data_IF_316989664185
#
_entry.id   IF_316989664185
#
_cell.length_a   1.000
_cell.length_b   1.000
_cell.length_c   1.000
_cell.angle_alpha   90.00
_cell.angle_beta   90.00
_cell.angle_gamma   90.00
#
_symmetry.space_group_name_H-M   'P 1'
#
loop_
_entity.id
_entity.type
_entity.pdbx_description
1 polymer ?
#
# COMPACT_ATOMS: atom_id res chain seq x y z
N UNK A 1 15.24 -7.25 -53.59
CA UNK A 1 15.45 -8.19 -52.44
C UNK A 1 14.57 -5.94 -51.63
N UNK A 2 13.35 -6.41 -50.77
CA UNK A 2 13.03 -4.92 -50.16
C UNK A 2 12.82 -5.60 -48.65
N UNK A 3 13.93 -5.13 -47.65
CA UNK A 3 13.90 -5.13 -46.77
C UNK A 3 12.63 -4.30 -45.93
N UNK A 4 11.71 -4.65 -45.40
CA UNK A 4 10.95 -3.76 -44.61
C UNK A 4 11.84 -3.76 -42.70
N UNK A 5 11.87 -2.48 -42.73
CA UNK A 5 12.78 -2.26 -40.95
C UNK A 5 11.47 -1.93 -40.35
N UNK A 6 10.99 -3.59 -39.87
CA UNK A 6 9.97 -2.79 -38.71
C UNK A 6 10.44 -2.27 -37.22
N UNK A 7 10.20 -0.62 -37.22
CA UNK A 7 10.73 0.04 -36.04
C UNK A 7 9.78 -0.73 -34.80
N UNK A 8 9.90 -1.48 -34.23
CA UNK A 8 9.09 -1.78 -32.57
C UNK A 8 9.23 -0.51 -31.88
N UNK A 9 8.12 0.33 -31.52
CA UNK A 9 8.19 1.40 -30.64
C UNK A 9 8.35 0.77 -29.24
N UNK A 10 9.62 1.17 -28.90
CA UNK A 10 9.64 0.79 -27.30
C UNK A 10 9.18 1.72 -26.50
N UNK A 11 8.06 0.70 -26.17
CA UNK A 11 7.45 1.20 -24.94
C UNK A 11 8.41 1.35 -23.69
N UNK A 12 9.19 2.71 -23.35
CA UNK A 12 9.06 2.68 -22.08
C UNK A 12 8.41 2.91 -20.99
N UNK A 13 8.06 1.82 -20.37
CA UNK A 13 6.69 2.03 -19.28
C UNK A 13 7.52 1.90 -18.27
N UNK A 14 7.87 3.44 -18.36
CA UNK A 14 8.16 4.12 -16.57
C UNK A 14 6.88 5.22 -16.60
N UNK A 15 5.69 4.42 -15.39
CA UNK A 15 4.35 4.46 -14.72
C UNK A 15 4.88 4.02 -12.87
N UNK A 16 5.55 5.33 -12.51
CA UNK A 16 6.22 5.40 -11.17
C UNK A 16 5.09 5.39 -10.01
N UNK A 17 3.94 5.16 -9.66
CA UNK A 17 2.69 6.21 -9.18
C UNK A 17 2.86 6.78 -7.79
N UNK A 18 4.38 5.84 -7.04
CA UNK A 18 4.39 6.41 -5.70
C UNK A 18 5.87 6.65 -5.32
N UNK A 19 6.83 6.50 -6.27
CA UNK A 19 8.03 7.25 -6.05
C UNK A 19 8.62 7.65 -7.80
N UNK A 20 7.68 9.23 -7.66
CA UNK A 20 7.76 10.01 -9.66
C UNK A 20 8.88 10.44 -8.96
N UNK A 21 10.12 10.77 -10.41
CA UNK A 21 11.01 11.49 -10.32
C UNK A 21 10.74 13.23 -10.33
N UNK A 22 11.20 13.08 -8.84
CA UNK A 22 11.00 14.60 -8.84
C UNK A 22 11.73 15.57 -10.03
N UNK A 23 11.27 15.87 -11.23
CA UNK A 23 11.64 16.94 -12.42
C UNK A 23 10.52 17.92 -12.33
N UNK A 24 11.48 18.97 -12.63
CA UNK A 24 10.45 20.31 -12.84
C UNK A 24 10.17 19.77 -14.23
N UNK A 25 8.38 19.67 -15.11
CA UNK A 25 7.56 19.59 -15.72
C UNK A 25 8.49 20.17 -17.39
N UNK A 26 9.15 19.02 -18.18
CA UNK A 26 9.89 19.95 -19.02
C UNK A 26 9.00 20.69 -19.81
N UNK A 27 9.38 21.86 -20.44
CA UNK A 27 8.37 22.77 -20.92
C UNK A 27 7.15 22.40 -22.44
N UNK A 28 8.01 21.46 -22.60
CA UNK A 28 7.10 20.56 -24.15
C UNK A 28 6.76 19.09 -23.44
N UNK A 29 6.83 18.82 -22.29
CA UNK A 29 6.47 17.05 -21.86
C UNK A 29 4.58 16.89 -21.97
N UNK A 30 4.21 16.36 -22.03
CA UNK A 30 2.49 16.16 -21.65
C UNK A 30 2.11 16.59 -20.25
N UNK A 31 0.94 16.93 -20.54
CA UNK A 31 0.08 17.57 -19.31
C UNK A 31 -0.03 16.56 -17.81
N UNK A 32 -0.32 15.26 -18.63
CA UNK A 32 -0.46 13.92 -17.83
C UNK A 32 0.49 12.89 -18.20
N UNK A 33 0.90 11.65 -16.83
CA UNK A 33 0.96 11.97 -15.96
C UNK A 33 2.24 13.53 -15.32
N UNK A 34 1.66 13.97 -13.92
CA UNK A 34 2.53 14.84 -14.07
C UNK A 34 2.66 15.09 -12.25
N UNK A 35 4.41 14.95 -11.68
CA UNK A 35 4.62 15.25 -10.56
C UNK A 35 5.27 16.70 -9.91
N UNK A 36 4.25 17.34 -8.95
CA UNK A 36 4.39 18.95 -8.79
C UNK A 36 4.91 18.76 -7.50
N UNK A 37 5.68 18.72 -7.17
CA UNK A 37 5.96 19.41 -5.35
C UNK A 37 4.60 19.79 -4.59
N UNK A 38 4.88 19.95 -3.27
CA UNK A 38 3.55 20.53 -2.29
C UNK A 38 4.16 21.99 -2.16
N UNK A 39 2.97 22.94 -2.10
CA UNK A 39 3.53 24.63 -2.05
C UNK A 39 4.06 24.27 -0.57
N UNK A 40 4.35 23.54 -0.13
CA UNK A 40 3.78 23.93 1.39
C UNK A 40 5.38 24.73 1.91
N UNK A 41 5.69 25.87 3.15
CA UNK A 41 6.20 26.17 3.87
C UNK A 41 6.80 25.20 4.60
N UNK A 42 7.83 25.56 5.87
CA UNK A 42 8.26 24.49 7.09
C UNK A 42 7.09 24.87 7.81
N UNK A 43 6.71 23.85 8.73
CA UNK A 43 5.61 23.36 9.87
C UNK A 43 6.37 24.59 11.09
N UNK A 44 4.90 24.73 11.24
CA UNK A 44 4.72 25.42 12.84
C UNK A 44 6.00 24.59 13.76
N UNK A 45 6.98 25.55 14.46
CA UNK A 45 7.29 24.78 15.60
C UNK A 45 6.71 24.60 16.68
N UNK A 46 5.76 24.68 16.96
CA UNK A 46 4.82 23.59 17.69
C UNK A 46 4.41 22.60 17.24
N UNK A 47 4.48 21.98 16.08
CA UNK A 47 4.04 20.37 16.20
C UNK A 47 5.51 20.09 15.56
N UNK A 48 6.35 20.60 15.93
CA UNK A 48 8.07 19.98 16.35
C UNK A 48 7.88 18.75 17.38
N UNK A 49 8.18 17.23 16.33
CA UNK A 49 8.17 16.22 16.78
C UNK A 49 6.77 15.61 17.39
N UNK A 50 5.77 15.91 16.36
CA UNK A 50 4.44 15.26 16.03
C UNK A 50 4.74 14.43 14.72
N UNK A 51 4.56 12.92 14.66
CA UNK A 51 4.63 12.06 13.48
C UNK A 51 3.44 11.30 13.61
N UNK A 52 3.27 10.61 12.74
CA UNK A 52 2.16 9.11 12.20
C UNK A 52 2.65 7.80 12.97
N UNK A 53 2.47 7.93 13.94
CA UNK A 53 2.83 6.46 14.61
C UNK A 53 2.64 4.95 14.06
N UNK A 54 1.13 5.33 13.65
CA UNK A 54 0.10 3.74 13.21
C UNK A 54 -0.97 4.35 12.28
N UNK A 55 -1.42 3.41 11.56
CA UNK A 55 -2.77 3.23 10.88
C UNK A 55 -3.19 2.23 11.78
N UNK A 56 -4.94 2.28 11.79
CA UNK A 56 -5.15 1.43 12.59
C UNK A 56 -6.37 0.29 11.52
N UNK A 57 -6.94 -1.10 11.43
CA UNK A 57 -7.58 -1.91 10.72
C UNK A 57 -7.94 -2.30 11.35
N UNK A 58 -9.39 -2.50 11.36
CA UNK A 58 -10.32 -2.92 11.80
C UNK A 58 -10.34 -4.38 11.29
N UNK A 59 -10.15 -5.67 12.16
CA UNK A 59 -10.61 -7.28 11.77
C UNK A 59 -11.38 -7.95 12.44
N UNK A 60 -12.13 -8.84 11.48
CA UNK A 60 -13.33 -9.70 12.12
C UNK A 60 -12.75 -11.32 12.74
N UNK A 61 -11.40 -11.56 12.94
CA UNK A 61 -10.46 -12.42 13.44
C UNK A 61 -9.55 -12.04 13.57
N UNK A 62 -8.61 -12.02 15.00
CA UNK A 62 -7.75 -11.41 15.40
C UNK A 62 -5.99 -12.65 14.89
N UNK A 63 -6.46 -13.90 15.15
CA UNK A 63 -5.98 -15.42 14.62
C UNK A 63 -5.55 -14.67 13.47
N UNK A 64 -6.41 -15.39 12.58
CA UNK A 64 -6.18 -15.39 11.40
C UNK A 64 -5.45 -14.25 10.69
N UNK A 65 -5.74 -12.57 11.10
CA UNK A 65 -5.31 -11.31 10.67
C UNK A 65 -3.80 -11.18 11.04
N UNK A 66 -3.52 -12.09 12.51
CA UNK A 66 -2.08 -11.67 12.44
C UNK A 66 -1.24 -12.64 12.07
N UNK A 67 -1.79 -14.13 11.75
CA UNK A 67 -1.40 -15.11 11.04
C UNK A 67 -0.94 -14.08 9.51
N UNK A 68 -2.00 -13.85 8.61
CA UNK A 68 -1.96 -13.47 7.54
C UNK A 68 -1.04 -12.38 7.42
N UNK A 69 -0.91 -11.16 8.57
CA UNK A 69 0.44 -10.14 7.86
C UNK A 69 1.86 -10.73 8.31
N UNK A 70 1.88 -11.77 9.12
CA UNK A 70 3.28 -12.79 9.73
C UNK A 70 3.47 -13.46 8.34
N UNK A 71 2.99 -13.67 7.82
CA UNK A 71 2.77 -15.13 6.96
C UNK A 71 3.18 -14.07 5.56
N UNK A 72 2.12 -13.69 5.09
CA UNK A 72 2.05 -13.33 3.84
C UNK A 72 2.94 -11.83 3.68
N UNK A 73 3.12 -10.82 4.40
CA UNK A 73 3.61 -9.72 4.61
C UNK A 73 5.20 -9.22 5.30
N UNK A 74 5.16 -10.08 6.26
CA UNK A 74 6.91 -10.39 7.04
C UNK A 74 6.25 -9.28 8.21
N UNK A 75 5.59 -9.06 8.66
CA UNK A 75 5.51 -8.36 10.23
C UNK A 75 5.58 -9.18 11.16
N UNK A 76 6.18 -8.46 12.03
CA UNK A 76 6.31 -9.13 13.44
C UNK A 76 5.53 -8.70 14.46
N UNK A 77 5.10 -9.08 15.05
CA UNK A 77 4.00 -8.79 16.14
C UNK A 77 4.88 -8.17 17.70
N UNK A 78 4.89 -7.00 17.86
CA UNK A 78 5.27 -6.29 18.75
C UNK A 78 4.55 -6.71 20.20
N UNK A 79 2.90 -6.43 20.59
CA UNK A 79 2.55 -6.62 21.39
C UNK A 79 1.12 -6.81 21.16
N UNK A 80 0.17 -7.39 22.20
CA UNK A 80 -1.72 -8.01 22.45
C UNK A 80 -1.37 -6.62 23.39
N UNK A 81 -2.76 -6.09 23.34
CA UNK A 81 -3.10 -5.13 24.73
C UNK A 81 -4.84 -6.12 24.53
N UNK A 82 -4.63 -6.56 25.42
CA UNK A 82 -6.54 -6.86 25.61
C UNK A 82 -7.18 -6.02 26.88
N UNK A 83 -8.32 -5.12 26.24
CA UNK A 83 -8.64 -4.13 26.77
C UNK A 83 -9.80 -4.85 27.22
N UNK A 84 -10.39 -6.00 27.10
CA UNK A 84 -11.58 -6.37 28.03
C UNK A 84 -11.63 -7.73 27.58
N UNK A 85 -12.33 -8.67 27.77
CA UNK A 85 -12.21 -9.90 27.04
C UNK A 85 -13.00 -10.06 25.75
N UNK A 86 -13.63 -9.27 25.54
CA UNK A 86 -14.08 -9.29 23.94
C UNK A 86 -13.16 -7.91 22.99
N UNK A 87 -12.45 -6.99 23.45
CA UNK A 87 -11.74 -6.01 22.65
C UNK A 87 -10.24 -6.21 22.78
N UNK A 88 -9.97 -6.52 21.59
CA UNK A 88 -7.99 -6.41 21.50
C UNK A 88 -7.32 -5.62 20.84
N UNK A 89 -5.92 -5.27 20.59
CA UNK A 89 -5.06 -4.48 19.89
C UNK A 89 -4.07 -5.11 19.80
N UNK A 90 -3.65 -5.62 18.39
CA UNK A 90 -2.31 -5.68 17.82
C UNK A 90 -1.33 -4.78 17.47
N UNK A 91 -0.30 -4.95 17.88
CA UNK A 91 0.79 -3.88 17.30
C UNK A 91 1.62 -4.19 16.54
N UNK A 92 1.88 -4.49 14.83
CA UNK A 92 2.67 -4.94 14.13
C UNK A 92 3.72 -4.03 13.32
N UNK A 93 4.85 -4.54 13.31
CA UNK A 93 5.92 -3.73 12.60
C UNK A 93 6.73 -4.51 11.64
N UNK A 94 7.61 -3.70 10.51
CA UNK A 94 8.88 -4.55 9.70
C UNK A 94 10.07 -4.32 10.37
N UNK A 95 10.72 -5.21 10.51
CA UNK A 95 12.59 -4.57 11.04
C UNK A 95 12.59 -3.74 9.81
N UNK A 96 12.77 -2.13 10.17
CA UNK A 96 13.84 -1.16 9.63
C UNK A 96 14.92 -1.98 8.85
N UNK A 97 15.31 -1.74 7.60
CA UNK A 97 16.60 -1.86 7.26
C UNK A 97 18.14 -1.14 7.95
N UNK A 98 18.17 -2.61 9.19
CA UNK A 98 18.91 -2.57 9.81
C UNK A 98 18.96 -1.41 11.13
N UNK A 99 18.88 -2.23 12.43
CA UNK A 99 19.26 -0.83 13.25
C UNK A 99 20.61 -0.48 13.42
N UNK A 100 21.07 1.00 13.58
CA UNK A 100 22.00 1.35 13.50
C UNK A 100 23.41 0.14 13.86
N UNK A 101 23.74 -0.04 12.77
CA UNK A 101 25.53 -1.13 12.73
C UNK A 101 25.33 -2.24 12.08
N UNK A 102 23.67 -3.13 11.71
CA UNK A 102 24.28 -4.51 11.12
C UNK A 102 23.07 -5.16 10.28
N UNK A 103 23.02 -6.28 9.74
CA UNK A 103 22.59 -7.28 8.56
C UNK A 103 21.69 -7.76 8.84
N UNK A 104 21.16 -7.78 10.37
CA UNK A 104 19.88 -8.44 10.90
C UNK A 104 18.57 -7.95 10.68
N UNK A 105 18.26 -8.55 10.83
CA UNK A 105 16.33 -8.13 11.22
C UNK A 105 16.11 -7.84 12.95
N UNK A 106 15.68 -6.67 13.01
CA UNK A 106 15.40 -6.57 14.66
C UNK A 106 14.64 -7.31 15.36
N UNK A 107 14.56 -7.64 16.71
CA UNK A 107 14.09 -8.17 17.46
C UNK A 107 13.10 -7.50 17.80
N UNK A 108 12.08 -8.19 18.19
CA UNK A 108 10.61 -7.74 18.98
C UNK A 108 10.82 -6.71 20.15
N UNK A 109 11.60 -6.85 20.60
CA UNK A 109 11.99 -5.76 21.91
C UNK A 109 12.77 -4.72 21.27
N UNK A 110 13.64 -4.64 20.39
CA UNK A 110 14.17 -3.50 19.67
C UNK A 110 13.16 -2.86 19.06
N UNK A 111 12.37 -3.78 18.09
CA UNK A 111 11.15 -3.03 17.84
C UNK A 111 10.27 -2.32 18.81
N UNK A 112 10.17 -2.93 19.39
CA UNK A 112 8.91 -2.25 20.67
C UNK A 112 9.87 -0.60 21.34
N UNK A 113 10.97 -1.13 21.72
CA UNK A 113 11.58 0.11 22.19
C UNK A 113 11.74 1.10 21.19
N UNK A 114 11.69 1.35 19.42
CA UNK A 114 11.99 2.18 18.44
C UNK A 114 10.44 2.86 18.79
N UNK A 115 9.19 1.69 18.51
CA UNK A 115 7.94 2.52 18.43
C UNK A 115 7.48 3.04 20.03
N UNK A 116 8.16 2.57 21.24
CA UNK A 116 8.06 3.55 21.84
C UNK A 116 8.77 4.88 22.06
N UNK A 117 10.03 4.80 21.69
CA UNK A 117 10.68 5.89 21.34
C UNK A 117 10.55 7.06 20.12
N UNK A 118 9.49 6.85 19.24
CA UNK A 118 8.99 7.16 18.73
C UNK A 118 9.89 7.47 17.09
N UNK A 119 10.63 6.16 17.04
CA UNK A 119 11.64 5.88 16.08
C UNK A 119 11.36 4.90 14.85
N UNK A 120 9.93 4.01 15.47
CA UNK A 120 9.28 3.26 14.37
C UNK A 120 8.40 3.55 13.33
N UNK A 121 8.61 3.63 12.45
CA UNK A 121 8.43 3.95 11.20
C UNK A 121 7.02 2.92 10.28
N UNK A 122 5.50 2.96 9.83
CA UNK A 122 4.79 2.42 9.52
C UNK A 122 4.33 1.40 10.19
N UNK A 123 4.03 1.26 11.30
CA UNK A 123 3.33 0.41 12.12
C UNK A 123 1.63 0.46 12.03
N UNK A 124 1.15 -0.81 11.81
CA UNK A 124 -0.24 -1.10 11.59
C UNK A 124 -0.68 -1.91 13.24
N UNK A 125 -2.06 -0.90 13.26
CA UNK A 125 -2.75 -1.68 14.52
C UNK A 125 -3.71 -2.87 14.41
N UNK A 126 -4.14 -3.79 14.45
CA UNK A 126 -5.04 -4.48 14.30
C UNK A 126 -6.17 -4.70 15.82
N UNK A 127 -7.07 -3.77 15.35
CA UNK A 127 -8.21 -3.64 15.68
C UNK A 127 -9.21 -5.00 15.75
N UNK A 128 -9.07 -5.51 17.18
CA UNK A 128 -10.41 -6.66 16.91
C UNK A 128 -11.57 -6.70 18.38
N UNK A 129 -12.88 -6.42 18.10
CA UNK A 129 -14.11 -6.77 18.96
C UNK A 129 -14.25 -7.89 18.42
N UNK A 130 -15.12 -8.70 19.44
CA UNK A 130 -16.14 -9.91 19.61
C UNK A 130 -17.02 -9.54 19.68
N UNK A 131 -18.02 -9.73 17.94
CA UNK A 131 -19.01 -9.52 17.27
C UNK A 131 -20.02 -10.35 17.60
N UNK A 132 -20.03 -11.65 18.03
CA UNK A 132 -20.53 -12.75 18.29
C UNK A 132 -22.10 -12.02 19.09
N UNK A 133 -23.51 -12.56 18.63
CA UNK A 133 -24.58 -11.77 19.18
C UNK A 133 -24.96 -10.59 18.62
N UNK A 134 -24.06 -9.81 17.56
CA UNK A 134 -24.10 -8.39 17.21
C UNK A 134 -24.88 -9.08 15.92
N UNK A 135 -25.74 -8.26 15.32
CA UNK A 135 -26.35 -7.49 13.72
C UNK A 135 -24.60 -7.10 13.14
N UNK A 136 -24.11 -8.20 11.89
CA UNK A 136 -23.02 -7.40 11.39
C UNK A 136 -23.50 -6.29 10.35
N UNK A 137 -23.31 -4.95 10.44
CA UNK A 137 -23.51 -4.03 9.79
C UNK A 137 -22.40 -4.54 8.41
N UNK A 138 -22.73 -3.65 7.11
CA UNK A 138 -21.90 -3.72 6.06
C UNK A 138 -20.79 -2.33 6.84
N UNK A 139 -19.60 -3.12 5.62
CA UNK A 139 -18.65 -1.71 5.12
C UNK A 139 -19.13 -0.90 4.55
N UNK A 140 -20.19 0.65 4.75
CA UNK A 140 -20.05 1.08 3.58
C UNK A 140 -19.16 1.92 2.73
N UNK A 141 -19.52 2.37 1.26
CA UNK A 141 -19.45 3.42 0.16
C UNK A 141 -17.95 3.65 -0.09
N UNK A 142 -17.56 4.36 -1.21
CA UNK A 142 -16.42 4.58 -1.49
C UNK A 142 -15.69 5.83 -1.44
N UNK A 143 -15.96 6.11 0.01
CA UNK A 143 -15.31 7.29 0.87
C UNK A 143 -15.11 6.87 2.36
N UNK A 144 -13.69 6.96 2.42
CA UNK A 144 -13.23 6.38 3.63
C UNK A 144 -11.55 6.18 3.57
N UNK A 145 -11.02 5.33 4.47
CA UNK A 145 -9.44 4.80 4.45
C UNK A 145 -9.55 3.82 2.94
N UNK A 146 -8.49 4.48 2.00
CA UNK A 146 -7.68 3.78 0.92
C UNK A 146 -7.22 2.43 0.91
N UNK A 147 -6.07 2.37 1.56
CA UNK A 147 -5.51 1.13 1.64
C UNK A 147 -4.11 1.45 2.30
N UNK A 148 -3.20 0.58 2.64
CA UNK A 148 -1.93 0.60 3.04
C UNK A 148 -1.28 0.25 1.86
N UNK A 149 -0.23 1.51 1.79
CA UNK A 149 0.61 1.13 1.19
C UNK A 149 2.07 0.45 1.43
N UNK A 150 2.84 -0.89 0.87
CA UNK A 150 4.27 -1.38 0.93
C UNK A 150 4.88 -1.40 -0.34
N UNK A 151 5.94 -1.32 -0.16
CA UNK A 151 7.53 -1.11 -0.71
C UNK A 151 8.12 -2.73 -0.80
N UNK A 152 8.32 -2.94 -1.70
CA UNK A 152 9.03 -4.17 -1.48
C UNK A 152 10.23 -4.27 -2.62
N UNK A 153 11.22 -4.65 -2.34
CA UNK A 153 12.31 -4.78 -3.94
C UNK A 153 12.34 -5.37 -5.06
N UNK A 154 11.06 -6.19 -5.93
CA UNK A 154 10.43 -6.25 -6.28
C UNK A 154 9.32 -6.77 -6.30
N UNK A 155 8.14 -6.00 -7.20
CA UNK A 155 6.83 -6.30 -6.97
C UNK A 155 6.33 -7.94 -7.49
N UNK A 156 7.21 -8.51 -9.33
CA UNK A 156 6.69 -9.18 -9.40
C UNK A 156 7.09 -10.64 -8.56
N UNK A 157 8.05 -10.64 -7.50
CA UNK A 157 8.63 -11.43 -6.85
C UNK A 157 7.78 -11.66 -5.57
N UNK A 158 7.29 -10.46 -5.52
CA UNK A 158 6.39 -10.61 -4.32
C UNK A 158 5.19 -10.89 -4.67
N UNK A 159 4.71 -10.58 -5.72
CA UNK A 159 3.13 -11.44 -6.54
C UNK A 159 2.94 -12.78 -6.29
N UNK A 160 4.28 -13.48 -7.20
CA UNK A 160 4.29 -14.84 -7.42
C UNK A 160 4.14 -15.40 -5.58
N UNK A 161 4.89 -15.07 -4.94
CA UNK A 161 5.44 -15.48 -3.27
C UNK A 161 3.21 -15.34 -3.08
N UNK A 162 2.79 -14.16 -3.18
CA UNK A 162 1.47 -13.97 -2.42
C UNK A 162 0.32 -14.87 -3.19
N UNK A 163 0.61 -15.08 -4.42
CA UNK A 163 -0.46 -15.69 -5.12
C UNK A 163 0.18 -17.58 -4.81
N UNK A 164 1.30 -18.16 -4.45
CA UNK A 164 1.37 -19.68 -4.07
C UNK A 164 0.89 -19.67 -2.57
N UNK A 165 0.83 -18.23 -1.58
CA UNK A 165 0.46 -18.38 -0.61
C UNK A 165 -1.18 -18.45 -0.22
N UNK A 166 -1.83 -18.01 -1.68
CA UNK A 166 -3.32 -18.54 -1.74
C UNK A 166 -3.88 -17.19 -1.31
N UNK A 167 -3.29 -15.60 -1.37
CA UNK A 167 -3.83 -14.34 -0.87
C UNK A 167 -4.42 -14.10 -1.88
N UNK A 168 -5.71 -13.10 -1.79
CA UNK A 168 -6.52 -12.84 -2.63
C UNK A 168 -6.20 -11.39 -3.41
N UNK A 169 -5.51 -11.54 -4.40
CA UNK A 169 -5.16 -11.08 -5.50
C UNK A 169 -6.25 -10.39 -6.33
N UNK A 170 -6.51 -8.81 -5.70
CA UNK A 170 -7.68 -7.68 -6.38
C UNK A 170 -6.80 -7.48 -8.50
N UNK A 171 -5.86 -7.35 -8.40
CA UNK A 171 -5.05 -6.46 -9.61
C UNK A 171 -3.80 -6.95 -9.76
N UNK A 172 -2.89 -7.15 -10.36
CA UNK A 172 -1.69 -8.19 -10.52
C UNK A 172 -1.36 -6.81 -11.14
N UNK A 173 0.36 -6.64 -10.68
CA UNK A 173 1.32 -6.14 -11.56
C UNK A 173 1.21 -6.24 -12.75
N UNK A 174 1.98 -5.46 -13.51
CA UNK A 174 1.42 -5.39 -15.61
C UNK A 174 0.34 -5.40 -15.90
N UNK A 175 -1.09 -5.77 -15.26
CA UNK A 175 -2.82 -5.96 -15.56
C UNK A 175 -2.82 -4.56 -15.46
N UNK A 176 -4.01 -4.06 -16.59
CA UNK A 176 -4.88 -2.87 -16.99
C UNK A 176 -6.17 -3.23 -15.61
N UNK A 177 -5.91 -2.35 -14.64
CA UNK A 177 -7.14 -1.98 -13.91
C UNK A 177 -8.56 -2.07 -14.52
N UNK A 178 -9.11 -2.42 -13.21
CA UNK A 178 -10.68 -2.87 -13.66
C UNK A 178 -11.26 -1.58 -12.81
N UNK A 179 -10.86 -0.32 -13.69
CA UNK A 179 -11.67 1.12 -12.61
C UNK A 179 -13.30 1.21 -12.57
N UNK A 180 -14.25 0.06 -13.19
CA UNK A 180 -15.45 0.34 -12.85
C UNK A 180 -15.71 -0.55 -11.97
N UNK A 181 -14.80 -1.24 -11.46
CA UNK A 181 -15.10 -2.28 -10.43
C UNK A 181 -14.10 -1.95 -9.10
N UNK A 182 -13.93 -3.18 -8.33
CA UNK A 182 -14.03 -2.59 -7.03
C UNK A 182 -11.88 -2.01 -7.15
N UNK A 183 -11.33 -2.17 -8.18
CA UNK A 183 -9.93 -0.98 -8.28
C UNK A 183 -10.52 0.01 -7.86
N UNK A 184 -11.41 0.85 -9.08
CA UNK A 184 -12.06 2.36 -9.00
C UNK A 184 -12.35 2.21 -7.43
N UNK A 185 -13.36 1.94 -6.98
CA UNK A 185 -13.33 2.14 -5.68
C UNK A 185 -12.59 2.21 -4.72
N UNK A 186 -11.49 1.32 -4.50
CA UNK A 186 -10.24 1.52 -3.98
C UNK A 186 -9.22 2.85 -4.15
N UNK A 187 -9.50 3.48 -5.05
CA UNK A 187 -8.86 4.76 -5.38
C UNK A 187 -9.92 5.85 -5.82
N UNK A 188 -10.55 5.55 -5.04
CA UNK A 188 -11.89 6.64 -5.21
C UNK A 188 -12.72 7.11 -6.19
N UNK A 189 -12.63 6.49 -7.47
CA UNK A 189 -13.20 6.32 -8.54
C UNK A 189 -14.79 5.86 -8.26
N UNK A 190 -15.77 6.61 -8.54
CA UNK A 190 -16.64 5.80 -8.67
C UNK A 190 -17.36 5.56 -10.11
N UNK A 191 -18.06 4.73 -10.24
CA UNK A 191 -17.93 4.00 -11.70
C UNK A 191 -18.51 4.69 -12.75
N UNK A 192 -19.47 5.91 -12.77
CA UNK A 192 -19.83 7.15 -13.31
C UNK A 192 -18.84 7.83 -13.47
N UNK A 193 -17.89 8.06 -13.18
CA UNK A 193 -16.90 8.77 -13.39
C UNK A 193 -15.76 7.88 -14.37
N UNK A 194 -15.78 6.88 -14.54
CA UNK A 194 -15.13 5.99 -15.34
C UNK A 194 -15.74 5.51 -16.52
N UNK A 195 -17.28 5.43 -16.24
CA UNK A 195 -17.94 5.62 -17.51
C UNK A 195 -18.07 6.52 -18.71
N UNK A 196 -17.95 7.93 -17.80
CA UNK A 196 -18.39 9.31 -18.83
C UNK A 196 -16.67 9.77 -19.03
N UNK A 197 -15.61 9.26 -18.18
CA UNK A 197 -14.41 10.07 -19.02
C UNK A 197 -13.77 8.82 -19.46
N UNK A 198 -13.66 8.34 -20.84
CA UNK A 198 -12.72 7.51 -21.42
C UNK A 198 -11.05 7.47 -20.71
N UNK A 199 -10.48 9.28 -21.02
CA UNK A 199 -9.49 9.59 -21.34
C UNK A 199 -8.76 9.66 -20.09
N UNK A 200 -9.54 10.00 -18.92
CA UNK A 200 -8.72 9.63 -17.73
C UNK A 200 -8.66 8.58 -17.13
N UNK A 201 -9.53 8.05 -17.42
CA UNK A 201 -9.76 6.03 -16.68
C UNK A 201 -8.18 5.70 -17.61
N UNK A 202 -7.97 6.02 -19.10
CA UNK A 202 -6.66 5.62 -19.90
C UNK A 202 -5.16 6.03 -18.96
N UNK A 203 -5.56 7.82 -18.44
CA UNK A 203 -4.31 7.81 -17.70
C UNK A 203 -4.12 7.24 -16.66
N UNK A 204 -5.02 6.95 -15.40
CA UNK A 204 -4.76 6.69 -14.32
C UNK A 204 -4.89 5.50 -14.21
N UNK A 205 -5.01 4.27 -15.55
CA UNK A 205 -4.97 3.10 -15.75
C UNK A 205 -3.59 3.04 -16.05
N UNK A 206 -2.66 3.96 -16.41
CA UNK A 206 -1.29 3.63 -16.89
C UNK A 206 -1.03 4.11 -15.64
N UNK A 207 -0.83 5.04 -15.16
CA UNK A 207 -0.32 5.13 -13.54
C UNK A 207 -0.46 3.64 -12.68
N UNK A 208 -1.55 3.44 -12.15
CA UNK A 208 -1.64 1.85 -11.67
C UNK A 208 -1.25 0.94 -12.00
N UNK A 209 -0.27 0.97 -13.77
CA UNK A 209 -0.28 -0.68 -14.30
C UNK A 209 0.75 -1.36 -13.51
N UNK A 210 1.85 -0.70 -13.34
CA UNK A 210 2.87 -1.14 -12.46
C UNK A 210 2.74 -1.68 -10.60
N UNK A 211 1.13 -1.38 -10.42
CA UNK A 211 1.36 -1.68 -9.06
C UNK A 211 0.28 -2.93 -9.06
N UNK A 212 0.27 -3.67 -7.54
CA UNK A 212 0.13 -5.08 -7.44
C UNK A 212 -0.95 -4.75 -6.39
N UNK A 213 -2.01 -5.20 -6.16
CA UNK A 213 -3.35 -4.94 -5.46
C UNK A 213 -3.63 -6.36 -4.89
N UNK A 214 -3.77 -6.50 -3.20
CA UNK A 214 -3.85 -7.71 -2.70
C UNK A 214 -4.64 -7.25 -1.39
N UNK A 215 -6.14 -8.44 -1.08
CA UNK A 215 -6.88 -8.24 -0.16
C UNK A 215 -6.30 -8.68 0.79
N UNK A 216 -6.59 -8.27 2.24
CA UNK A 216 -6.22 -8.82 3.79
C UNK A 216 -7.25 -10.18 3.80
N UNK A 217 -7.27 -10.44 5.00
CA UNK A 217 -8.46 -11.41 5.83
C UNK A 217 -10.05 -11.07 5.66
N UNK A 218 -9.88 -9.66 6.24
CA UNK A 218 -11.37 -8.64 6.28
C UNK A 218 -11.21 -7.96 4.56
N UNK A 219 -10.80 -7.73 3.85
CA UNK A 219 -11.02 -6.86 2.15
C UNK A 219 -10.21 -6.03 2.34
N UNK A 220 -9.33 -5.31 3.73
CA UNK A 220 -8.31 -4.22 3.47
C UNK A 220 -7.89 -3.94 2.26
N UNK A 221 -7.58 -3.12 1.53
CA UNK A 221 -6.51 -3.46 0.09
C UNK A 221 -5.21 -2.91 0.67
N UNK A 222 -3.90 -3.53 0.41
CA UNK A 222 -3.04 -3.25 0.93
C UNK A 222 -2.36 -2.97 -0.96
N UNK A 223 -1.92 -1.75 -1.04
CA UNK A 223 -1.11 -1.49 -2.47
C UNK A 223 0.10 -2.19 -2.16
N UNK A 224 1.20 -2.66 -3.38
CA UNK A 224 2.48 -3.76 -3.25
C UNK A 224 3.01 -2.35 -4.61
N UNK A 225 4.33 -1.91 -4.50
CA UNK A 225 4.84 -1.52 -5.28
C UNK A 225 6.35 -1.67 -5.21
N UNK A 226 7.10 -1.71 -6.19
CA UNK A 226 8.35 -1.61 -6.16
C UNK A 226 9.09 -0.27 -5.46
N UNK A 227 9.94 -0.59 -4.81
CA UNK A 227 10.52 0.78 -4.64
C UNK A 227 11.82 1.28 -6.16
N UNK A 228 11.35 2.53 -6.71
CA UNK A 228 12.01 3.00 -7.78
C UNK A 228 13.47 3.21 -7.97
N UNK A 229 14.22 3.18 -8.83
CA UNK A 229 16.14 3.18 -7.90
C UNK A 229 16.49 2.39 -7.12
N UNK A 230 16.56 1.38 -7.64
CA UNK A 230 17.17 -0.30 -7.23
C UNK A 230 18.86 0.46 -6.80
N UNK A 231 19.56 0.13 -5.66
CA UNK A 231 21.16 0.39 -5.55
C UNK A 231 21.65 1.22 -6.88
#
# INVERSE_FOLDING_TARGET
MHLKHILLPTLLATAHACTPALGTRAADGPDFPSTQPGPDTPPSPSTAGYFVNHAALNVRNLTRSVAWYRDALGFQVLFTFRASPRYSVVYLAHSGPTGEGGAGAQTVVELTAAMMSGRARGLLELVYFDRSGLESGERGGSTGFGHVGLIVPDVLQAQARLEGLGVQVLKRAGEVPDLGGPVGEAFGLPADVVETNAADAELISGALLGVLLVLDPDGNLIEVQSLSGGP
#
